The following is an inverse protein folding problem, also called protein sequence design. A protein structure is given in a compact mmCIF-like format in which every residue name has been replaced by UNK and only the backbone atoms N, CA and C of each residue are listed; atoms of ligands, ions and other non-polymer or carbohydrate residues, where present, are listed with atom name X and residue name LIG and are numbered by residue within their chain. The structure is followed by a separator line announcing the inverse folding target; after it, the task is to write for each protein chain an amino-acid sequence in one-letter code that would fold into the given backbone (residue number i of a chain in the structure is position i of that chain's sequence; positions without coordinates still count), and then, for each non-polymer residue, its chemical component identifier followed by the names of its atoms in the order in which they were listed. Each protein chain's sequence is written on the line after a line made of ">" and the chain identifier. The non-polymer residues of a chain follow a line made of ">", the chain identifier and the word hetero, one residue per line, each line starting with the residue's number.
data_IF_484903495428
#
_entry.id   IF_484903495428
#
_cell.length_a   1.000
_cell.length_b   1.000
_cell.length_c   1.000
_cell.angle_alpha   90.00
_cell.angle_beta   90.00
_cell.angle_gamma   90.00
#
_symmetry.space_group_name_H-M   'P 1'
#
loop_
_entity.id
_entity.type
_entity.pdbx_description
1 polymer ?
#
# COMPACT_ATOMS: atom_id res chain seq x y z
N UNK A 1 35.55 -32.53 -4.42
CA UNK A 1 34.93 -33.27 -3.39
C UNK A 1 36.24 -32.88 -2.13
N UNK A 2 36.21 -32.28 -1.53
CA UNK A 2 37.16 -31.79 -0.35
C UNK A 2 36.93 -32.47 0.92
N UNK A 3 37.02 -33.85 1.19
CA UNK A 3 37.09 -34.79 2.32
C UNK A 3 37.81 -33.56 3.30
N UNK A 4 36.59 -33.47 4.74
CA UNK A 4 37.21 -33.00 5.74
C UNK A 4 38.16 -33.85 6.40
N UNK A 5 39.08 -33.34 6.35
CA UNK A 5 40.25 -34.14 7.19
C UNK A 5 40.38 -34.36 8.86
N UNK A 6 39.87 -35.39 9.31
CA UNK A 6 39.83 -35.74 10.79
C UNK A 6 41.12 -35.52 11.21
N UNK A 7 41.18 -34.71 12.06
CA UNK A 7 42.22 -34.19 13.22
C UNK A 7 42.97 -35.51 14.10
N UNK A 8 44.31 -35.93 13.60
CA UNK A 8 44.43 -37.11 14.09
C UNK A 8 44.68 -36.73 15.98
N UNK A 9 44.41 -37.32 17.17
CA UNK A 9 44.65 -37.17 18.24
C UNK A 9 46.00 -36.56 18.87
N UNK A 10 47.16 -37.24 18.08
CA UNK A 10 48.70 -36.42 17.71
C UNK A 10 49.22 -35.15 17.44
N UNK A 11 48.16 -34.63 16.85
CA UNK A 11 48.23 -33.10 16.22
C UNK A 11 48.17 -32.40 17.45
N UNK A 12 47.27 -32.63 18.19
CA UNK A 12 46.78 -31.67 19.46
C UNK A 12 48.05 -31.08 20.48
N UNK A 13 47.71 -30.02 20.46
CA UNK A 13 49.28 -29.19 21.70
C UNK A 13 49.55 -30.30 22.79
N UNK A 14 50.00 -30.90 23.54
CA UNK A 14 49.78 -31.28 25.05
C UNK A 14 49.87 -30.68 26.19
N UNK A 15 48.89 -30.89 26.90
CA UNK A 15 48.23 -30.23 28.00
C UNK A 15 48.93 -30.01 28.52
N UNK A 16 49.32 -29.50 29.68
CA UNK A 16 50.60 -29.24 31.07
C UNK A 16 50.02 -30.41 31.63
N UNK A 17 51.18 -30.78 32.52
CA UNK A 17 50.48 -31.47 33.64
C UNK A 17 49.88 -30.94 34.98
N UNK A 18 50.06 -29.73 35.10
CA UNK A 18 49.10 -29.14 36.05
C UNK A 18 48.19 -29.39 35.51
N UNK A 19 47.73 -28.46 34.63
CA UNK A 19 46.34 -28.80 34.08
C UNK A 19 45.63 -30.58 33.88
N UNK A 20 46.17 -31.51 33.80
CA UNK A 20 45.79 -32.96 33.25
C UNK A 20 45.79 -32.96 35.34
N UNK A 21 46.50 -32.81 36.04
CA UNK A 21 46.26 -33.36 37.08
C UNK A 21 44.66 -32.45 37.87
N UNK A 22 44.54 -31.04 37.19
CA UNK A 22 43.53 -30.30 37.96
C UNK A 22 42.72 -30.95 37.26
N UNK A 23 42.55 -31.63 36.07
CA UNK A 23 41.50 -32.45 35.31
C UNK A 23 40.81 -33.85 35.92
N UNK A 24 41.57 -34.23 36.46
CA UNK A 24 42.00 -35.38 36.95
C UNK A 24 41.14 -35.55 38.36
N UNK A 25 41.37 -34.79 39.42
CA UNK A 25 41.17 -34.15 40.82
C UNK A 25 39.95 -33.38 40.80
N UNK A 26 39.13 -32.61 39.55
CA UNK A 26 38.34 -32.07 39.62
C UNK A 26 37.05 -32.41 40.01
N UNK A 27 36.21 -32.32 40.98
CA UNK A 27 35.21 -32.81 41.58
C UNK A 27 33.80 -32.14 41.16
N UNK A 28 32.89 -32.78 39.78
CA UNK A 28 31.70 -32.14 39.74
C UNK A 28 31.25 -31.86 41.07
N UNK A 29 31.04 -32.48 42.39
CA UNK A 29 30.11 -32.03 43.33
C UNK A 29 30.52 -30.18 43.41
N UNK A 30 31.79 -29.85 43.20
CA UNK A 30 31.90 -28.01 42.96
C UNK A 30 31.60 -27.37 42.35
N UNK A 31 31.06 -28.08 41.17
CA UNK A 31 30.15 -27.47 40.12
C UNK A 31 28.78 -26.34 40.89
N UNK A 32 28.35 -25.69 40.78
CA UNK A 32 27.35 -24.71 41.39
C UNK A 32 26.09 -25.29 40.66
N UNK A 33 24.64 -26.11 41.85
CA UNK A 33 23.94 -26.60 40.61
C UNK A 33 23.37 -25.41 39.77
N UNK A 34 22.82 -25.91 38.32
CA UNK A 34 22.23 -24.86 37.51
C UNK A 34 20.85 -25.29 38.10
N UNK A 35 19.94 -24.90 38.21
CA UNK A 35 18.26 -25.08 38.32
C UNK A 35 18.09 -24.73 36.66
N UNK A 36 17.37 -25.80 36.07
CA UNK A 36 17.09 -26.11 34.61
C UNK A 36 15.54 -25.90 34.85
N UNK A 37 14.72 -25.04 34.86
CA UNK A 37 13.50 -24.72 34.07
C UNK A 37 13.15 -25.09 33.43
N UNK A 38 12.23 -26.32 33.06
CA UNK A 38 11.27 -26.71 32.28
C UNK A 38 10.03 -25.92 32.05
N UNK A 39 10.13 -24.82 31.10
CA UNK A 39 8.62 -24.26 30.75
C UNK A 39 7.91 -25.27 30.30
N UNK A 40 7.25 -26.09 30.98
CA UNK A 40 5.83 -26.85 30.59
C UNK A 40 5.09 -25.89 30.93
N UNK A 41 4.79 -24.79 30.27
CA UNK A 41 3.43 -23.90 30.87
C UNK A 41 2.22 -24.70 30.22
N UNK A 42 1.38 -24.86 31.07
CA UNK A 42 -0.16 -25.29 30.38
C UNK A 42 -0.67 -24.31 30.00
N UNK A 43 -1.51 -24.58 28.96
CA UNK A 43 -2.14 -23.87 28.60
C UNK A 43 -3.37 -22.23 29.28
N UNK A 44 -3.56 -21.61 29.20
CA UNK A 44 -4.34 -21.19 30.15
C UNK A 44 -5.31 -21.12 29.88
N UNK A 45 -6.52 -20.61 31.09
CA UNK A 45 -7.84 -20.67 30.91
C UNK A 45 -8.28 -19.92 29.79
N UNK A 46 -7.76 -18.99 29.48
CA UNK A 46 -7.99 -18.08 28.04
C UNK A 46 -8.05 -19.18 26.96
N UNK A 47 -6.70 -19.71 26.75
CA UNK A 47 -6.05 -20.52 25.69
C UNK A 47 -7.03 -21.44 25.56
N UNK A 48 -7.83 -22.02 26.61
CA UNK A 48 -8.57 -22.78 26.13
C UNK A 48 -10.05 -22.33 25.89
N UNK A 49 -10.73 -21.48 25.89
CA UNK A 49 -11.69 -20.67 26.05
C UNK A 49 -11.21 -20.28 24.41
N UNK A 50 -10.41 -19.68 24.24
CA UNK A 50 -10.33 -19.18 22.64
C UNK A 50 -10.45 -20.28 21.44
N UNK A 51 -9.92 -21.52 21.77
CA UNK A 51 -10.03 -22.87 21.22
C UNK A 51 -11.25 -23.10 20.80
N UNK A 52 -11.71 -23.12 22.21
CA UNK A 52 -13.73 -24.11 21.87
C UNK A 52 -14.32 -22.59 21.12
N UNK A 53 -14.04 -21.36 21.42
CA UNK A 53 -14.86 -20.57 20.62
C UNK A 53 -14.34 -20.58 19.19
N UNK A 54 -13.36 -21.01 18.74
CA UNK A 54 -12.68 -20.87 17.21
C UNK A 54 -13.72 -22.36 16.67
N UNK A 55 -13.19 -22.99 17.58
CA UNK A 55 -13.76 -24.50 17.22
C UNK A 55 -15.32 -24.40 17.17
N UNK A 56 -16.11 -23.79 17.61
CA UNK A 56 -17.53 -23.63 17.45
C UNK A 56 -17.95 -22.90 16.34
N UNK A 57 -16.82 -21.72 16.24
CA UNK A 57 -17.13 -20.91 15.19
C UNK A 57 -16.96 -22.05 13.65
N UNK A 58 -15.87 -22.43 13.66
CA UNK A 58 -15.48 -23.88 12.29
C UNK A 58 -16.61 -24.94 12.24
N UNK A 59 -16.93 -25.18 13.41
CA UNK A 59 -18.34 -25.92 13.24
C UNK A 59 -19.59 -25.60 12.69
N UNK A 60 -19.66 -24.65 12.99
CA UNK A 60 -20.57 -23.44 12.32
C UNK A 60 -20.37 -23.22 11.04
N UNK A 61 -19.48 -22.71 10.40
CA UNK A 61 -18.93 -22.90 9.05
C UNK A 61 -19.08 -23.93 8.35
N UNK A 62 -18.66 -25.01 8.68
CA UNK A 62 -18.38 -26.64 7.76
C UNK A 62 -20.03 -26.67 7.91
N UNK A 63 -21.09 -26.83 8.74
CA UNK A 63 -22.06 -26.99 8.64
C UNK A 63 -23.18 -26.26 8.03
N UNK A 64 -22.79 -25.18 8.24
CA UNK A 64 -23.52 -24.34 7.62
C UNK A 64 -23.97 -24.14 5.67
N UNK A 65 -25.31 -24.23 5.76
CA UNK A 65 -25.92 -24.59 4.61
C UNK A 65 -26.47 -23.43 3.72
N UNK A 66 -25.49 -23.28 2.76
CA UNK A 66 -25.86 -22.10 1.79
C UNK A 66 -27.43 -22.17 1.29
N UNK A 67 -28.39 -22.67 1.08
CA UNK A 67 -29.38 -23.21 0.93
C UNK A 67 -30.58 -22.61 1.73
N UNK A 68 -30.11 -22.08 3.05
CA UNK A 68 -30.63 -21.14 3.90
C UNK A 68 -30.68 -19.95 3.90
N UNK A 69 -29.46 -19.28 2.84
CA UNK A 69 -29.50 -18.01 2.83
C UNK A 69 -30.51 -17.49 1.81
N UNK A 70 -31.58 -16.59 2.27
CA UNK A 70 -32.52 -15.64 1.86
C UNK A 70 -31.84 -15.11 0.33
N UNK A 71 -32.70 -15.47 -0.56
CA UNK A 71 -32.47 -14.95 -2.03
C UNK A 71 -32.32 -13.34 -2.00
N UNK A 72 -30.73 -13.30 -2.45
CA UNK A 72 -30.63 -11.65 -2.62
C UNK A 72 -30.63 -11.49 -4.32
N UNK A 73 -31.66 -10.14 -4.52
CA UNK A 73 -31.56 -10.04 -6.03
C UNK A 73 -30.63 -8.29 -5.93
N UNK A 74 -29.11 -8.98 -6.50
CA UNK A 74 -28.46 -8.18 -6.49
C UNK A 74 -28.84 -7.35 -7.93
N UNK A 75 -28.75 -5.68 -7.69
CA UNK A 75 -28.94 -4.66 -9.13
C UNK A 75 -27.63 -4.27 -9.30
N UNK A 76 -26.58 -5.25 -10.12
CA UNK A 76 -25.53 -4.12 -11.00
C UNK A 76 -26.31 -3.15 -11.63
N UNK A 77 -26.11 -2.11 -11.64
CA UNK A 77 -26.50 -0.74 -12.26
C UNK A 77 -25.44 -0.60 -12.54
N UNK A 78 -25.54 -1.21 -14.51
CA UNK A 78 -24.41 -0.30 -15.41
C UNK A 78 -25.33 0.40 -16.18
N UNK A 79 -26.05 0.95 -15.55
CA UNK A 79 -27.23 1.99 -17.26
C UNK A 79 -26.60 2.45 -18.13
N UNK A 80 -27.24 2.21 -19.31
CA UNK A 80 -26.40 3.28 -20.36
C UNK A 80 -26.72 4.46 -20.18
N UNK A 81 -25.55 5.30 -20.85
CA UNK A 81 -25.70 6.80 -20.45
C UNK A 81 -27.28 6.92 -21.43
N UNK A 82 -27.97 8.36 -20.45
CA UNK A 82 -29.43 8.70 -21.34
C UNK A 82 -28.87 9.31 -22.33
N UNK A 83 -29.90 9.52 -23.27
CA UNK A 83 -30.47 10.01 -24.74
C UNK A 83 -29.78 11.95 -24.49
N UNK A 84 -29.81 12.08 -23.48
CA UNK A 84 -29.33 13.35 -23.55
C UNK A 84 -27.82 13.74 -23.10
N UNK A 85 -27.17 12.95 -22.58
CA UNK A 85 -25.98 12.86 -22.32
C UNK A 85 -25.30 12.38 -23.88
N UNK A 86 -25.72 11.61 -24.67
CA UNK A 86 -25.70 11.19 -26.03
C UNK A 86 -25.29 12.19 -26.72
N UNK A 87 -27.05 13.55 -26.17
CA UNK A 87 -27.12 14.47 -27.54
C UNK A 87 -26.27 15.17 -27.22
N UNK A 88 -25.66 15.81 -25.91
CA UNK A 88 -24.59 16.49 -25.14
C UNK A 88 -23.14 16.45 -26.09
N UNK A 89 -22.92 14.41 -25.89
CA UNK A 89 -21.81 14.44 -26.32
C UNK A 89 -21.34 14.98 -28.11
N UNK A 90 -22.43 14.55 -28.52
CA UNK A 90 -23.09 14.70 -30.03
C UNK A 90 -22.44 15.71 -30.24
N UNK A 91 -23.11 16.94 -29.36
CA UNK A 91 -23.09 18.08 -29.83
C UNK A 91 -21.78 19.03 -29.40
N UNK A 92 -21.31 18.49 -28.58
CA UNK A 92 -19.89 18.63 -28.27
C UNK A 92 -18.80 18.16 -29.48
N UNK A 93 -18.70 17.08 -29.60
CA UNK A 93 -18.26 16.55 -30.98
C UNK A 93 -18.38 17.25 -32.28
N UNK A 94 -19.78 17.95 -32.53
CA UNK A 94 -20.18 18.36 -33.81
C UNK A 94 -19.28 20.17 -33.45
N UNK A 95 -19.35 20.44 -32.52
CA UNK A 95 -18.84 21.79 -31.93
C UNK A 95 -17.37 22.07 -31.99
N UNK A 96 -16.34 20.91 -31.67
CA UNK A 96 -15.01 20.61 -32.21
C UNK A 96 -14.95 20.37 -33.19
N UNK A 97 -15.72 19.67 -34.44
CA UNK A 97 -15.35 19.39 -35.65
C UNK A 97 -15.32 20.59 -36.56
N UNK A 98 -16.60 21.71 -36.13
CA UNK A 98 -17.25 22.79 -37.11
C UNK A 98 -15.65 23.50 -36.98
N UNK A 99 -15.07 23.80 -35.37
CA UNK A 99 -14.11 24.85 -35.31
C UNK A 99 -13.17 24.21 -36.21
N UNK A 100 -12.34 22.99 -35.78
CA UNK A 100 -11.30 22.21 -36.28
C UNK A 100 -11.18 22.80 -38.27
N UNK A 101 -12.57 22.30 -38.51
CA UNK A 101 -12.49 22.34 -39.90
C UNK A 101 -13.25 23.98 -40.51
N UNK A 102 -13.04 25.14 -39.54
CA UNK A 102 -13.35 26.33 -40.00
C UNK A 102 -12.24 27.13 -40.88
N UNK A 103 -12.91 27.47 -42.12
CA UNK A 103 -11.56 27.81 -43.20
C UNK A 103 -12.13 29.25 -42.62
N UNK A 104 -10.53 29.79 -42.03
CA UNK A 104 -10.41 31.02 -41.69
C UNK A 104 -10.68 32.37 -42.75
N UNK A 105 -10.15 31.71 -44.05
CA UNK A 105 -10.65 32.42 -45.40
C UNK A 105 -11.91 33.26 -45.30
N UNK A 106 -12.85 32.76 -44.71
CA UNK A 106 -14.27 32.99 -44.61
C UNK A 106 -14.72 34.39 -43.48
N UNK A 107 -13.69 34.82 -42.97
CA UNK A 107 -13.49 35.62 -42.07
C UNK A 107 -13.48 37.24 -42.62
N UNK A 108 -14.44 37.73 -42.56
CA UNK A 108 -14.12 39.48 -43.46
C UNK A 108 -12.82 39.95 -42.67
N UNK A 109 -12.40 40.46 -43.45
CA UNK A 109 -11.22 41.80 -43.07
C UNK A 109 -11.63 42.61 -42.40
N UNK A 110 -11.11 42.89 -40.81
CA UNK A 110 -11.36 43.97 -39.94
C UNK A 110 -10.31 44.57 -39.55
N UNK A 111 -10.44 45.58 -40.35
CA UNK A 111 -9.03 47.19 -39.42
C UNK A 111 -9.70 47.41 -38.42
N UNK A 112 -8.74 46.94 -37.42
CA UNK A 112 -8.87 47.89 -36.14
C UNK A 112 -8.12 48.65 -35.78
N UNK A 113 -8.33 49.99 -35.82
CA UNK A 113 -8.12 51.78 -35.81
C UNK A 113 -8.27 51.45 -34.26
N UNK A 114 -7.16 52.04 -33.76
CA UNK A 114 -6.89 52.21 -32.22
C UNK A 114 -7.23 53.95 -32.40
N UNK A 115 -7.75 54.72 -32.14
CA UNK A 115 -8.64 55.51 -31.60
C UNK A 115 -7.90 56.28 -30.34
N UNK A 116 -5.79 56.55 -30.30
CA UNK A 116 -5.42 57.17 -29.40
C UNK A 116 -5.24 58.79 -29.75
N UNK A 117 -6.64 59.63 -30.03
CA UNK A 117 -6.31 60.44 -30.17
C UNK A 117 -5.39 61.90 -29.36
N UNK A 118 -4.53 62.31 -29.60
CA UNK A 118 -3.83 63.27 -28.57
C UNK A 118 -4.51 64.34 -27.68
N UNK A 119 -4.92 64.72 -26.44
CA UNK A 119 -5.36 65.37 -25.98
C UNK A 119 -5.43 66.80 -26.82
N UNK A 120 -6.81 67.28 -26.88
CA UNK A 120 -6.80 69.11 -27.85
C UNK A 120 -6.12 70.07 -26.96
N UNK A 121 -5.73 71.07 -27.09
CA UNK A 121 -5.30 72.39 -26.55
C UNK A 121 -6.34 72.86 -25.46
N UNK A 122 -7.27 72.92 -26.41
CA UNK A 122 -8.78 73.16 -25.00
C UNK A 122 -8.86 72.22 -23.91
N UNK A 123 -8.84 70.89 -24.04
CA UNK A 123 -8.61 70.27 -23.11
C UNK A 123 -7.85 70.03 -22.06
N UNK A 124 -6.53 70.77 -22.24
CA UNK A 124 -5.72 70.76 -21.36
C UNK A 124 -5.92 72.15 -20.52
N UNK A 125 -6.49 73.17 -21.48
CA UNK A 125 -6.46 74.15 -20.78
C UNK A 125 -7.26 74.32 -20.01
N UNK A 126 -8.59 73.39 -19.81
CA UNK A 126 -9.72 73.44 -18.83
C UNK A 126 -9.66 72.73 -17.88
N UNK A 127 -8.24 71.92 -18.10
CA UNK A 127 -7.64 70.62 -16.83
C UNK A 127 -6.96 71.85 -16.04
N UNK A 128 -6.01 72.72 -16.47
CA UNK A 128 -5.32 73.44 -16.27
C UNK A 128 -5.66 74.52 -15.54
N UNK A 129 -6.99 74.68 -15.67
CA UNK A 129 -8.56 76.08 -14.40
C UNK A 129 -9.05 75.02 -13.74
N UNK A 130 -9.34 73.78 -13.39
CA UNK A 130 -9.54 73.29 -12.54
C UNK A 130 -8.39 72.79 -11.13
#
# INVERSE_FOLDING_TARGET
>A
METANATSVKDYKKVGADLKTQLESFKTENLSKADTQEKIVLPTAEDVQAEKTQKSLFAGIESFDATKLKHAETCEKNPLPDKEAIQQEKGQKNLINCIESFDTSKLKHTETHEKNPLPTKETIEEEKKA
#
